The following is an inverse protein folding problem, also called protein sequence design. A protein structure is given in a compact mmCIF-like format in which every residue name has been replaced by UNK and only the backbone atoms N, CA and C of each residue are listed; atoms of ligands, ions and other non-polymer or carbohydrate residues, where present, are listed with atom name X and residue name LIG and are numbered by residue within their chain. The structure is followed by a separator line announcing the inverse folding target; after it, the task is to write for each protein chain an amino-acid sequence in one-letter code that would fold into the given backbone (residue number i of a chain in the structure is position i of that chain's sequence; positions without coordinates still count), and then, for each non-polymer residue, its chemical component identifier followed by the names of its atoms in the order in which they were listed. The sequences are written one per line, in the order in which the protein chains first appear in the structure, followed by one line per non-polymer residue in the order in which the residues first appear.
data_IF_374178289348
#
_entry.id   IF_374178289348
#
_cell.length_a   1.000
_cell.length_b   1.000
_cell.length_c   1.000
_cell.angle_alpha   90.00
_cell.angle_beta   90.00
_cell.angle_gamma   90.00
#
_symmetry.space_group_name_H-M   'P 1'
#
loop_
_entity.id
_entity.type
_entity.pdbx_description
1 polymer ?
#
# COMPACT_ATOMS: atom_id res chain seq x y z
N UNK A 1 21.36 -66.83 32.74
CA UNK A 1 21.03 -66.39 32.06
C UNK A 1 21.25 -66.86 30.73
N UNK A 2 20.27 -67.33 29.42
CA UNK A 2 20.90 -67.89 28.11
C UNK A 2 20.69 -66.30 27.39
N UNK A 3 22.18 -66.54 26.64
CA UNK A 3 22.87 -65.21 25.57
C UNK A 3 21.83 -64.59 24.29
N UNK A 4 20.80 -65.67 24.25
CA UNK A 4 19.82 -64.75 23.11
C UNK A 4 18.77 -63.81 23.50
N UNK A 5 18.17 -64.36 25.16
CA UNK A 5 17.37 -63.75 25.25
C UNK A 5 17.63 -62.00 25.55
N UNK A 6 19.51 -61.63 26.22
CA UNK A 6 19.82 -60.32 26.23
C UNK A 6 19.86 -59.82 24.86
N UNK A 7 20.14 -60.14 23.65
CA UNK A 7 20.29 -59.83 22.56
C UNK A 7 19.04 -59.11 21.73
N UNK A 8 17.87 -59.91 22.44
CA UNK A 8 16.44 -59.44 21.81
C UNK A 8 15.73 -58.35 22.77
N UNK A 9 16.62 -58.34 24.08
CA UNK A 9 15.96 -56.94 25.09
C UNK A 9 16.48 -55.80 24.47
N UNK A 10 17.73 -55.71 24.17
CA UNK A 10 18.33 -54.91 23.34
C UNK A 10 17.81 -54.42 22.43
N UNK A 11 17.79 -55.38 21.10
CA UNK A 11 16.84 -54.67 20.40
C UNK A 11 15.48 -54.26 20.16
N UNK A 12 14.83 -54.48 21.25
CA UNK A 12 13.32 -53.85 21.21
C UNK A 12 13.60 -52.54 21.75
N UNK A 13 14.95 -52.41 22.99
CA UNK A 13 15.18 -50.91 23.63
C UNK A 13 15.66 -50.02 22.50
N UNK A 14 16.49 -50.50 22.36
CA UNK A 14 17.28 -49.79 20.83
C UNK A 14 15.85 -48.91 19.73
N UNK A 15 15.06 -49.90 19.25
CA UNK A 15 14.03 -49.41 18.61
C UNK A 15 12.97 -48.61 19.54
N UNK A 16 12.71 -48.43 20.40
CA UNK A 16 12.19 -47.07 21.55
C UNK A 16 13.06 -45.73 21.74
N UNK A 17 14.04 -46.59 22.13
CA UNK A 17 15.16 -45.18 21.77
C UNK A 17 14.98 -44.02 21.28
N UNK A 18 14.83 -44.88 20.11
CA UNK A 18 15.22 -44.09 18.68
C UNK A 18 13.96 -43.46 18.17
N UNK A 19 12.77 -44.20 18.45
CA UNK A 19 11.40 -43.28 18.50
C UNK A 19 11.49 -42.33 19.49
N UNK A 20 11.85 -42.50 20.58
CA UNK A 20 11.88 -41.11 21.41
C UNK A 20 13.04 -40.18 20.94
N UNK A 21 13.86 -40.29 20.75
CA UNK A 21 14.97 -39.64 20.14
C UNK A 21 14.72 -38.46 19.24
N UNK A 22 13.72 -39.30 18.05
CA UNK A 22 13.10 -39.11 17.01
C UNK A 22 12.19 -37.95 17.24
N UNK A 23 11.27 -38.29 18.41
CA UNK A 23 10.63 -37.04 19.01
C UNK A 23 10.96 -35.57 19.59
N UNK A 24 12.01 -36.18 20.59
CA UNK A 24 12.72 -35.45 20.95
C UNK A 24 13.37 -34.24 19.88
N UNK A 25 14.32 -35.31 19.21
CA UNK A 25 15.28 -34.24 17.97
C UNK A 25 13.94 -32.74 17.14
N UNK A 26 12.38 -33.74 16.88
CA UNK A 26 11.61 -32.90 15.97
C UNK A 26 11.05 -31.25 17.38
N UNK A 27 10.83 -32.07 18.45
CA UNK A 27 10.70 -30.71 19.66
C UNK A 27 11.52 -29.97 19.50
N UNK A 28 12.78 -30.30 19.58
CA UNK A 28 14.07 -29.01 19.34
C UNK A 28 14.04 -28.43 17.84
N UNK A 29 13.73 -29.17 16.84
CA UNK A 29 13.85 -28.64 15.90
C UNK A 29 12.54 -27.35 15.47
N UNK A 30 11.45 -27.71 16.08
CA UNK A 30 10.44 -26.58 16.29
C UNK A 30 10.83 -25.53 16.93
N UNK A 31 11.31 -26.12 17.98
CA UNK A 31 11.69 -24.73 18.71
C UNK A 31 13.08 -23.81 18.34
N UNK A 32 14.07 -24.67 17.94
CA UNK A 32 14.51 -24.05 16.74
C UNK A 32 14.55 -22.90 15.92
N UNK A 33 13.31 -23.23 14.76
CA UNK A 33 12.90 -22.67 13.96
C UNK A 33 11.81 -21.36 14.45
N UNK A 34 10.75 -21.58 15.51
CA UNK A 34 10.62 -20.57 16.25
C UNK A 34 11.69 -19.20 16.79
N UNK A 35 12.73 -19.77 17.42
CA UNK A 35 13.65 -18.90 17.82
C UNK A 35 14.19 -18.40 16.91
N UNK A 36 14.48 -18.87 15.74
CA UNK A 36 15.04 -18.41 14.26
C UNK A 36 14.06 -17.21 14.01
N UNK A 37 12.45 -17.15 13.46
CA UNK A 37 11.57 -16.53 13.53
C UNK A 37 11.24 -15.33 14.21
N UNK A 38 12.15 -15.62 15.46
CA UNK A 38 11.49 -14.57 16.62
C UNK A 38 12.70 -13.55 16.53
N UNK A 39 13.48 -14.30 16.15
CA UNK A 39 14.95 -13.13 15.47
C UNK A 39 15.14 -12.56 14.64
N UNK A 40 14.47 -12.74 13.66
CA UNK A 40 13.95 -11.78 12.51
C UNK A 40 13.11 -11.10 12.77
N UNK A 41 11.61 -10.96 13.54
CA UNK A 41 11.49 -10.31 14.11
C UNK A 41 12.25 -9.09 15.11
N UNK A 42 12.84 -9.57 15.84
CA UNK A 42 13.06 -8.63 16.76
C UNK A 42 14.65 -7.84 15.55
N UNK A 43 15.22 -8.02 14.99
CA UNK A 43 15.87 -7.65 13.90
C UNK A 43 14.81 -6.48 13.35
N UNK A 44 14.02 -6.85 12.49
CA UNK A 44 13.04 -5.64 11.68
C UNK A 44 12.32 -4.79 12.87
N UNK A 45 11.97 -5.08 14.27
CA UNK A 45 11.56 -3.87 14.60
C UNK A 45 12.58 -3.54 15.10
N UNK A 46 13.42 -4.07 15.29
CA UNK A 46 15.32 -2.86 15.56
C UNK A 46 15.43 -1.86 14.50
N UNK A 47 15.09 -2.95 13.55
CA UNK A 47 15.78 -1.70 12.11
C UNK A 47 14.45 -0.85 11.66
N UNK A 48 13.38 -1.14 11.76
CA UNK A 48 12.01 -0.39 11.85
C UNK A 48 12.18 0.98 12.38
N UNK A 49 12.18 0.58 13.96
CA UNK A 49 12.80 1.92 14.41
C UNK A 49 14.07 2.35 15.03
N UNK A 50 15.10 1.99 14.40
CA UNK A 50 16.55 2.61 14.85
C UNK A 50 15.86 4.07 14.99
N UNK A 51 15.88 4.15 16.82
CA UNK A 51 15.93 6.15 17.24
C UNK A 51 16.82 6.08 15.94
N UNK A 52 16.50 7.78 15.26
CA UNK A 52 17.25 8.24 14.24
C UNK A 52 18.42 8.75 15.34
N UNK A 53 19.53 8.37 14.67
CA UNK A 53 20.55 9.16 15.46
C UNK A 53 20.73 10.52 15.48
N UNK A 54 20.56 11.59 16.59
CA UNK A 54 20.80 12.66 16.78
C UNK A 54 21.22 13.06 15.33
N UNK A 55 20.44 13.32 14.29
CA UNK A 55 20.98 14.19 12.80
C UNK A 55 21.44 15.24 13.22
N UNK A 56 22.95 15.59 12.85
CA UNK A 56 23.33 17.30 12.70
C UNK A 56 22.54 17.87 11.34
N UNK A 57 21.56 18.40 11.60
CA UNK A 57 20.40 18.67 10.56
C UNK A 57 21.72 19.60 10.71
N UNK A 58 22.16 20.27 9.12
CA UNK A 58 22.26 21.76 8.52
C UNK A 58 21.08 22.54 8.48
N UNK A 59 21.21 24.23 8.73
CA UNK A 59 20.52 25.32 8.26
C UNK A 59 19.60 24.73 7.00
N UNK A 60 18.74 24.67 6.81
CA UNK A 60 17.55 24.22 5.53
C UNK A 60 17.91 25.43 4.71
N UNK A 61 17.44 25.41 3.63
CA UNK A 61 18.00 26.21 2.24
C UNK A 61 16.53 27.07 2.61
N UNK A 62 15.78 26.91 3.25
CA UNK A 62 14.36 28.25 3.22
C UNK A 62 15.09 28.86 4.68
N UNK A 63 15.84 28.24 5.81
CA UNK A 63 16.23 29.54 6.85
C UNK A 63 17.98 29.77 6.21
N UNK A 64 18.67 29.59 5.44
CA UNK A 64 19.58 30.19 4.99
C UNK A 64 18.91 31.66 3.81
N UNK A 65 18.31 31.04 2.91
CA UNK A 65 17.81 32.27 2.20
C UNK A 65 16.98 32.96 2.90
N UNK A 66 16.20 33.29 3.96
CA UNK A 66 15.33 34.12 4.37
C UNK A 66 16.90 35.09 5.37
N UNK A 67 17.82 34.23 5.89
CA UNK A 67 19.29 34.98 6.48
C UNK A 67 19.87 35.66 5.72
N UNK A 68 19.83 35.60 4.14
CA UNK A 68 21.01 36.07 3.30
C UNK A 68 19.82 37.58 2.54
N UNK A 69 18.49 37.27 2.35
CA UNK A 69 17.90 37.67 1.71
C UNK A 69 16.55 38.87 2.16
N UNK A 70 16.37 38.30 2.93
CA UNK A 70 15.42 38.87 4.13
C UNK A 70 14.27 38.51 3.65
N UNK A 71 13.07 39.82 3.42
CA UNK A 71 11.67 39.03 3.04
C UNK A 71 11.78 39.20 1.65
N UNK A 72 12.28 39.66 0.96
CA UNK A 72 12.55 39.61 -0.73
C UNK A 72 12.43 38.38 -1.39
N UNK A 73 12.73 37.22 -0.83
CA UNK A 73 12.21 36.20 -1.78
C UNK A 73 12.09 34.75 -0.41
N UNK A 74 10.65 35.46 -0.06
CA UNK A 74 9.76 34.16 0.76
C UNK A 74 9.23 32.75 -0.50
N UNK A 75 10.21 32.41 -0.39
CA UNK A 75 9.56 31.52 -1.47
C UNK A 75 8.61 29.95 -1.00
N UNK A 76 7.45 29.59 -1.27
CA UNK A 76 7.05 28.75 -0.22
C UNK A 76 7.54 28.11 -0.90
N UNK A 77 8.27 26.69 -0.25
CA UNK A 77 8.52 25.44 -0.81
C UNK A 77 7.77 24.46 -0.48
N UNK A 78 6.32 24.51 0.51
CA UNK A 78 5.79 23.49 0.33
C UNK A 78 4.54 23.02 -1.22
N UNK A 79 4.84 21.71 -1.01
CA UNK A 79 3.79 21.14 -1.58
C UNK A 79 2.69 21.79 -1.73
N UNK A 80 1.77 21.72 -0.64
CA UNK A 80 0.88 22.07 -0.52
C UNK A 80 0.28 23.26 -0.49
N UNK A 81 1.02 24.15 -0.45
CA UNK A 81 1.02 25.63 -1.45
C UNK A 81 1.01 25.79 -2.55
N UNK A 82 1.61 25.10 -3.27
CA UNK A 82 1.57 25.02 -4.82
C UNK A 82 0.37 24.45 -5.25
N UNK A 83 -0.14 23.53 -4.86
CA UNK A 83 -1.20 23.24 -5.31
C UNK A 83 -2.87 24.57 -5.46
N UNK A 84 -3.36 24.38 -6.34
CA UNK A 84 -4.14 25.25 -6.30
C UNK A 84 -5.17 24.99 -5.02
N UNK A 85 -5.06 26.32 -4.24
CA UNK A 85 -6.46 25.83 -3.54
C UNK A 85 -7.64 26.47 -4.42
N UNK A 86 -8.88 25.56 -4.40
CA UNK A 86 -10.03 26.13 -4.43
C UNK A 86 -10.98 26.69 -3.35
N UNK A 87 -10.27 28.03 -4.31
CA UNK A 87 -11.09 29.57 -3.10
C UNK A 87 -12.44 29.63 -3.46
N UNK A 88 -13.56 28.57 -2.64
CA UNK A 88 -15.03 29.14 -3.13
C UNK A 88 -14.79 30.76 -2.87
N UNK A 89 -14.79 31.49 -3.98
CA UNK A 89 -14.92 32.92 -3.95
C UNK A 89 -16.41 32.80 -4.73
N UNK A 90 -17.15 33.22 -3.96
CA UNK A 90 -18.49 33.58 -4.28
C UNK A 90 -18.71 34.65 -5.20
N UNK A 91 -18.00 34.98 -6.29
CA UNK A 91 -17.89 36.59 -6.47
C UNK A 91 -17.11 36.30 -8.14
N UNK A 92 -17.35 35.91 -8.77
CA UNK A 92 -17.31 36.15 -10.30
C UNK A 92 -17.49 34.89 -11.31
N UNK A 93 -17.64 33.53 -10.72
CA UNK A 93 -18.01 32.64 -11.59
C UNK A 93 -19.30 32.44 -12.06
N UNK A 94 -20.37 33.36 -11.90
CA UNK A 94 -21.69 33.02 -12.26
C UNK A 94 -22.26 33.70 -13.35
N UNK A 95 -20.89 34.06 -14.07
CA UNK A 95 -21.46 34.41 -15.62
C UNK A 95 -20.80 32.89 -16.29
N UNK A 96 -19.89 32.37 -16.14
CA UNK A 96 -19.19 31.17 -16.37
C UNK A 96 -20.21 29.72 -16.64
N UNK A 97 -20.98 29.77 -15.01
CA UNK A 97 -22.05 28.82 -14.99
C UNK A 97 -23.28 29.03 -15.55
N UNK A 98 -23.48 29.92 -16.28
CA UNK A 98 -24.57 30.05 -17.22
C UNK A 98 -24.40 29.70 -18.63
N UNK A 99 -23.19 29.56 -18.87
CA UNK A 99 -22.50 28.87 -20.31
C UNK A 99 -22.94 27.39 -19.96
N UNK A 100 -22.85 26.70 -19.25
CA UNK A 100 -23.09 25.19 -18.59
C UNK A 100 -24.53 25.41 -18.83
N UNK A 101 -25.49 25.76 -19.63
CA UNK A 101 -26.62 25.60 -19.99
C UNK A 101 -27.38 24.14 -19.44
N UNK A 102 -28.51 23.87 -18.77
CA UNK A 102 -29.08 23.31 -18.28
C UNK A 102 -29.13 21.31 -19.27
N UNK A 103 -28.62 21.01 -18.76
CA UNK A 103 -28.20 19.53 -19.33
C UNK A 103 -29.63 19.14 -19.88
N UNK A 104 -30.48 19.08 -19.51
CA UNK A 104 -31.92 18.96 -19.96
C UNK A 104 -32.26 19.42 -21.22
N UNK A 105 -31.83 20.38 -21.61
CA UNK A 105 -32.02 20.95 -23.17
C UNK A 105 -31.62 20.22 -24.30
N UNK A 106 -30.45 19.90 -23.87
CA UNK A 106 -29.80 18.65 -24.87
C UNK A 106 -30.32 17.57 -24.96
N UNK A 107 -31.11 16.88 -24.10
CA UNK A 107 -31.27 15.31 -24.42
C UNK A 107 -32.85 15.99 -24.93
N UNK A 108 -33.46 16.88 -24.89
CA UNK A 108 -35.21 17.11 -25.27
C UNK A 108 -35.23 17.28 -26.75
N UNK A 109 -33.96 18.08 -27.05
CA UNK A 109 -33.50 18.35 -28.45
C UNK A 109 -33.30 17.50 -29.38
N UNK A 110 -32.65 16.00 -28.52
CA UNK A 110 -32.49 15.00 -29.24
C UNK A 110 -33.38 13.77 -29.13
N UNK A 111 -34.50 13.90 -28.51
CA UNK A 111 -35.63 12.59 -28.37
C UNK A 111 -36.42 13.44 -28.91
N UNK A 112 -36.53 14.39 -29.85
CA UNK A 112 -37.87 14.66 -30.56
C UNK A 112 -37.50 13.67 -32.14
N UNK A 113 -37.46 13.28 -32.51
CA UNK A 113 -37.37 11.74 -34.04
C UNK A 113 -38.07 11.01 -33.31
N UNK A 114 -39.20 11.33 -33.05
CA UNK A 114 -40.41 10.49 -33.34
C UNK A 114 -41.63 10.86 -34.47
N UNK A 115 -41.61 10.17 -35.44
CA UNK A 115 -42.72 10.83 -36.54
C UNK A 115 -42.21 9.49 -38.19
N UNK A 116 -42.36 8.69 -37.93
CA UNK A 116 -42.75 7.54 -39.14
C UNK A 116 -41.69 7.58 -40.03
N UNK A 117 -40.81 6.42 -40.14
CA UNK A 117 -40.13 6.01 -40.91
C UNK A 117 -41.59 5.58 -42.13
N UNK A 118 -41.67 5.92 -43.30
CA UNK A 118 -42.13 5.23 -44.59
C UNK A 118 -40.89 4.71 -45.42
N UNK A 119 -40.89 3.13 -45.64
CA UNK A 119 -40.21 2.97 -46.67
C UNK A 119 -40.65 2.15 -47.54
N UNK A 120 -40.60 1.93 -49.00
CA UNK A 120 -40.79 1.54 -50.09
C UNK A 120 -41.68 2.33 -51.39
N UNK A 121 -40.91 1.94 -52.62
CA UNK A 121 -40.83 0.87 -53.49
C UNK A 121 -39.37 1.20 -54.58
N UNK A 122 -38.65 0.37 -54.99
CA UNK A 122 -37.67 0.11 -55.84
C UNK A 122 -39.03 -0.05 -57.46
N UNK A 123 -38.20 0.47 -58.55
CA UNK A 123 -38.39 -0.02 -59.51
C UNK A 123 -37.54 0.13 -60.74
N UNK A 124 -36.86 -0.69 -60.93
CA UNK A 124 -35.71 -0.36 -62.62
C UNK A 124 -36.98 -0.64 -63.77
N UNK A 125 -36.84 0.27 -64.49
CA UNK A 125 -36.60 0.30 -65.68
C UNK A 125 -36.09 1.41 -66.85
#
# INVERSE_FOLDING_TARGET
MSPSGTVQELHHSLDKIDEERYDLNNKVDKSTKEIEDMKIKIQDLKGKFKKPALRKVRMSADAMLKALLGSKHKVNMDLRDNLKQVKKEVKEEDKDLRDVGDWRKNVEDKAGMDGRKKMFETTEA
#
